data_IF_936812673266
#
_entry.id   IF_936812673266
#
_cell.length_a   1.000
_cell.length_b   1.000
_cell.length_c   1.000
_cell.angle_alpha   90.00
_cell.angle_beta   90.00
_cell.angle_gamma   90.00
#
_symmetry.space_group_name_H-M   'P 1'
#
loop_
_entity.id
_entity.type
_entity.pdbx_description
1 polymer ?
#
# COMPACT_ATOMS: atom_id res chain seq x y z
N UNK A 1 29.91 6.29 9.23
CA UNK A 1 28.48 5.82 9.14
C UNK A 1 27.82 6.66 7.65
N UNK A 2 27.65 6.14 6.89
CA UNK A 2 26.52 6.29 6.05
C UNK A 2 25.40 6.55 6.37
N UNK A 3 24.88 7.82 6.19
CA UNK A 3 22.82 8.41 6.76
C UNK A 3 22.44 7.35 5.93
N UNK A 4 22.00 6.42 6.41
CA UNK A 4 20.99 5.32 5.43
C UNK A 4 19.37 6.33 5.46
N UNK A 5 20.00 6.56 4.07
CA UNK A 5 19.33 7.24 2.68
C UNK A 5 17.61 6.38 3.34
N UNK A 6 16.71 7.07 4.00
CA UNK A 6 15.04 6.58 3.99
C UNK A 6 14.59 6.59 2.60
N UNK A 7 13.65 5.91 2.34
CA UNK A 7 12.84 5.42 1.36
C UNK A 7 11.72 6.52 1.12
N UNK A 8 12.11 7.55 -0.06
CA UNK A 8 11.17 8.57 -0.12
C UNK A 8 10.06 8.28 -0.91
N UNK A 9 8.47 8.87 -0.97
CA UNK A 9 7.49 8.67 -2.10
C UNK A 9 8.36 8.39 -3.45
N UNK A 10 8.25 9.21 -4.06
CA UNK A 10 9.04 9.25 -5.08
C UNK A 10 9.97 7.42 -5.19
N UNK A 11 11.07 7.32 -4.45
CA UNK A 11 11.40 6.22 -4.69
C UNK A 11 10.90 4.89 -4.13
N UNK A 12 9.84 5.04 -3.41
CA UNK A 12 9.00 4.22 -3.46
C UNK A 12 8.04 3.75 -4.53
N UNK A 13 7.50 4.42 -5.40
CA UNK A 13 6.10 4.50 -6.42
C UNK A 13 7.72 4.24 -7.72
N UNK A 14 8.71 4.50 -7.40
CA UNK A 14 9.42 4.48 -8.84
C UNK A 14 10.11 2.52 -8.86
N UNK A 15 9.79 2.15 -7.58
CA UNK A 15 10.55 1.21 -7.01
C UNK A 15 9.22 -0.51 -7.54
N UNK A 16 7.82 0.35 -7.02
CA UNK A 16 6.33 -0.22 -7.73
C UNK A 16 6.43 -0.64 -9.00
N UNK A 17 6.52 0.78 -9.52
CA UNK A 17 6.20 0.48 -11.04
C UNK A 17 7.35 -0.25 -11.66
N UNK A 18 8.44 -0.68 -11.68
CA UNK A 18 9.97 -1.10 -11.83
C UNK A 18 9.50 -2.41 -11.41
N UNK A 19 9.22 -2.95 -10.00
CA UNK A 19 8.64 -4.57 -10.21
C UNK A 19 7.38 -4.91 -10.47
N UNK A 20 5.97 -4.27 -10.37
CA UNK A 20 4.85 -4.32 -10.66
C UNK A 20 4.45 -4.08 -12.08
N UNK A 21 4.54 -4.53 -13.25
CA UNK A 21 4.30 -3.79 -14.31
C UNK A 21 1.91 -3.40 -14.33
N UNK A 22 1.70 -4.62 -13.71
CA UNK A 22 0.11 -4.34 -13.56
C UNK A 22 0.22 -2.65 -13.01
N UNK A 23 0.89 -2.32 -12.06
CA UNK A 23 0.28 -1.33 -11.08
C UNK A 23 0.22 0.03 -12.19
N UNK A 24 1.52 -0.16 -13.13
CA UNK A 24 1.78 0.90 -14.23
C UNK A 24 0.82 1.64 -14.81
N UNK A 25 -0.46 0.76 -15.54
CA UNK A 25 -1.66 0.62 -16.62
C UNK A 25 -2.91 1.58 -15.34
N UNK A 26 -2.08 2.47 -14.16
CA UNK A 26 -3.42 3.24 -13.10
C UNK A 26 -3.45 4.46 -13.64
N UNK A 27 -4.67 5.26 -14.08
CA UNK A 27 -4.62 6.20 -14.69
C UNK A 27 -3.88 7.58 -13.16
N UNK A 28 -3.82 6.86 -11.93
CA UNK A 28 -3.53 7.89 -10.90
C UNK A 28 -1.36 8.27 -10.76
N UNK A 29 -1.12 7.56 -12.02
CA UNK A 29 0.40 7.84 -12.15
C UNK A 29 0.51 9.03 -13.38
N UNK A 30 -1.04 9.21 -13.83
CA UNK A 30 -1.03 10.80 -14.83
C UNK A 30 -0.91 12.08 -13.86
N UNK A 31 -2.04 11.78 -12.27
CA UNK A 31 -1.66 12.75 -11.53
C UNK A 31 -0.42 13.06 -10.69
N UNK A 32 0.16 12.17 -10.42
CA UNK A 32 0.76 11.91 -9.76
C UNK A 32 2.32 12.73 -11.45
N UNK A 33 2.37 12.73 -12.04
CA UNK A 33 3.19 13.60 -12.71
C UNK A 33 3.10 15.06 -13.07
N UNK A 34 1.82 15.42 -13.08
CA UNK A 34 1.61 17.08 -12.95
C UNK A 34 1.37 17.64 -11.62
N UNK A 35 1.44 16.87 -10.43
CA UNK A 35 0.77 17.80 -9.11
C UNK A 35 2.16 17.11 -8.22
N UNK A 36 2.30 18.53 -7.56
CA UNK A 36 2.71 18.80 -5.84
C UNK A 36 2.46 18.57 -4.94
N UNK A 37 1.08 18.44 -5.04
CA UNK A 37 0.05 18.12 -3.59
C UNK A 37 -0.06 16.77 -3.15
N UNK A 38 -0.04 17.45 -1.61
CA UNK A 38 -0.07 15.92 -0.53
C UNK A 38 -1.37 14.85 -1.15
N UNK A 39 -2.26 15.30 -1.45
CA UNK A 39 -4.04 14.50 -1.76
C UNK A 39 -3.48 13.36 -2.75
N UNK A 40 -2.55 13.78 -3.35
CA UNK A 40 -2.30 12.25 -4.69
C UNK A 40 -1.91 11.35 -4.44
N UNK A 41 -0.82 11.72 -2.87
CA UNK A 41 -0.06 10.47 -2.26
C UNK A 41 -1.34 9.37 -2.23
N UNK A 42 -2.60 9.77 -1.18
CA UNK A 42 -3.61 9.07 -0.86
C UNK A 42 -3.98 8.48 -2.08
N UNK A 43 -4.42 8.95 -3.09
CA UNK A 43 -5.11 8.64 -4.31
C UNK A 43 -4.60 7.29 -5.02
N UNK A 44 -2.99 8.05 -4.39
CA UNK A 44 -2.20 6.29 -5.44
C UNK A 44 -2.48 4.99 -4.73
N UNK A 45 -2.27 5.64 -3.29
CA UNK A 45 -2.04 4.59 -2.28
C UNK A 45 -3.28 3.49 -2.03
N UNK A 46 -4.81 4.61 -2.24
CA UNK A 46 -6.04 3.66 -2.44
C UNK A 46 -5.74 2.98 -3.60
N UNK A 47 -5.60 3.32 -4.57
CA UNK A 47 -5.93 2.65 -5.85
C UNK A 47 -4.62 1.66 -5.89
N UNK A 48 -3.73 1.48 -4.85
CA UNK A 48 -2.64 0.38 -5.23
C UNK A 48 -3.12 -0.63 -3.96
N UNK A 49 -4.00 -0.48 -3.24
CA UNK A 49 -4.47 -1.40 -2.61
C UNK A 49 -5.79 -1.83 -3.24
N UNK A 50 -6.35 -1.23 -3.86
CA UNK A 50 -7.70 -1.96 -4.66
C UNK A 50 -7.23 -2.73 -5.63
N UNK A 51 -5.84 -2.45 -6.05
CA UNK A 51 -5.01 -3.44 -7.46
C UNK A 51 -4.67 -4.23 -6.81
N UNK A 52 -4.03 -5.02 -5.44
CA UNK A 52 -3.83 -5.87 -4.47
C UNK A 52 -5.09 -6.47 -4.13
N UNK A 53 -6.18 -6.07 -3.87
CA UNK A 53 -7.43 -6.34 -3.75
C UNK A 53 -8.07 -7.48 -4.81
N UNK A 54 -7.98 -6.90 -5.87
CA UNK A 54 -8.14 -7.31 -8.01
C UNK A 54 -7.29 -9.16 -8.04
N UNK A 55 -5.37 -8.70 -7.41
CA UNK A 55 -5.34 -9.79 -7.73
C UNK A 55 -5.61 -10.77 -6.78
N UNK A 56 -5.59 -10.26 -4.91
CA UNK A 56 -6.48 -11.65 -4.35
C UNK A 56 -7.67 -12.32 -5.02
N UNK A 57 -8.52 -11.57 -5.29
CA UNK A 57 -9.91 -11.86 -5.96
C UNK A 57 -9.31 -12.70 -7.19
N UNK A 58 -8.24 -12.67 -7.90
CA UNK A 58 -7.85 -13.77 -9.26
C UNK A 58 -7.36 -15.02 -8.59
N UNK A 59 -6.97 -14.88 -7.04
CA UNK A 59 -5.82 -16.03 -6.93
C UNK A 59 -4.30 -15.72 -6.88
N UNK A 60 -3.77 -14.47 -7.48
CA UNK A 60 -2.52 -14.19 -7.31
C UNK A 60 -2.46 -14.03 -6.14
N UNK A 61 -1.65 -14.90 -4.63
CA UNK A 61 -1.58 -14.76 -3.60
C UNK A 61 -0.14 -14.62 -4.08
N UNK A 62 0.74 -14.69 -4.99
CA UNK A 62 2.56 -14.49 -5.16
C UNK A 62 2.64 -13.15 -5.38
N UNK A 63 1.86 -12.47 -6.06
CA UNK A 63 1.76 -10.80 -6.33
C UNK A 63 1.46 -10.04 -5.18
N UNK A 64 0.16 -10.45 -4.27
CA UNK A 64 -0.19 -10.10 -3.34
C UNK A 64 1.28 -10.01 -2.19
N UNK A 65 1.41 -11.11 -2.13
CA UNK A 65 2.49 -11.07 -1.22
C UNK A 65 4.08 -10.11 -1.02
N UNK A 66 4.41 -10.21 -2.83
CA UNK A 66 5.50 -9.77 -3.34
C UNK A 66 5.20 -8.21 -2.96
N UNK A 67 4.12 -7.64 -3.28
CA UNK A 67 3.96 -6.53 -2.83
C UNK A 67 3.41 -5.56 -1.41
N UNK A 68 2.88 -6.97 -0.78
CA UNK A 68 3.06 -6.63 0.80
C UNK A 68 4.34 -6.37 1.24
N UNK A 69 5.50 -7.24 0.74
CA UNK A 69 6.96 -7.39 1.14
C UNK A 69 7.55 -5.41 0.70
N UNK A 70 6.87 -4.98 -0.19
CA UNK A 70 7.33 -3.57 -0.70
C UNK A 70 6.70 -2.72 0.84
N UNK A 71 5.56 -3.10 0.48
CA UNK A 71 4.77 -2.05 1.78
C UNK A 71 5.29 -2.55 3.19
N UNK A 72 5.66 -3.29 3.39
CA UNK A 72 6.79 -3.57 4.92
C UNK A 72 8.11 -3.19 4.63
N UNK A 73 8.52 -3.10 3.71
CA UNK A 73 10.25 -2.25 3.74
C UNK A 73 9.81 -0.89 3.78
N UNK A 74 9.13 -0.59 2.87
CA UNK A 74 8.76 1.39 3.20
C UNK A 74 8.29 1.28 4.58
N UNK A 75 7.49 0.74 5.37
CA UNK A 75 7.01 1.11 6.85
C UNK A 75 8.17 0.73 7.47
N UNK A 76 9.28 0.23 7.62
CA UNK A 76 10.25 -0.41 8.33
C UNK A 76 11.48 1.71 7.98
N UNK A 77 11.79 1.39 6.46
CA UNK A 77 12.67 2.26 6.26
C UNK A 77 12.16 3.50 5.50
N UNK A 78 11.38 3.46 5.82
CA UNK A 78 10.82 4.68 4.55
C UNK A 78 10.65 6.12 5.67
N UNK A 79 10.67 7.41 4.76
CA UNK A 79 10.79 8.60 5.68
C UNK A 79 9.29 8.59 6.26
N UNK A 80 9.11 9.78 7.12
CA UNK A 80 7.85 9.95 7.65
C UNK A 80 6.45 9.93 6.94
N UNK A 81 6.34 10.55 6.14
CA UNK A 81 5.76 11.18 4.97
C UNK A 81 5.26 9.77 4.24
N UNK A 82 6.07 8.81 3.64
CA UNK A 82 5.88 7.96 3.11
C UNK A 82 5.21 6.75 4.15
N UNK A 83 5.55 6.84 5.38
CA UNK A 83 4.81 5.92 6.72
C UNK A 83 3.96 6.62 6.86
N UNK A 84 3.15 7.66 6.73
CA UNK A 84 2.31 8.00 7.57
C UNK A 84 1.17 7.83 5.94
N UNK A 85 1.06 7.85 5.16
CA UNK A 85 0.34 7.53 3.83
C UNK A 85 -0.04 6.31 3.73
N UNK A 86 0.92 5.41 3.95
CA UNK A 86 0.98 3.72 3.87
C UNK A 86 -0.13 3.81 4.89
N UNK A 87 0.74 4.11 5.99
CA UNK A 87 -0.07 3.95 7.47
C UNK A 87 -1.61 4.25 7.64
N UNK A 88 -1.90 5.12 6.88
CA UNK A 88 -3.16 5.43 6.77
C UNK A 88 -4.06 4.69 5.50
N UNK A 89 -4.07 5.33 4.37
CA UNK A 89 -4.37 5.38 3.36
C UNK A 89 -3.97 3.91 2.53
N UNK A 90 -3.01 3.30 2.53
CA UNK A 90 -3.65 1.73 2.32
C UNK A 90 -3.89 0.63 2.46
N UNK A 91 -3.75 0.49 4.29
CA UNK A 91 -4.15 -0.19 4.92
C UNK A 91 -5.84 -0.02 4.97
N UNK A 92 -6.00 1.20 4.83
CA UNK A 92 -7.70 1.63 5.23
C UNK A 92 -8.48 1.34 3.74
N UNK A 93 -8.22 1.43 2.83
CA UNK A 93 -8.26 0.86 1.62
C UNK A 93 -8.79 -0.82 1.25
N UNK A 94 -7.47 -1.27 2.04
CA UNK A 94 -8.13 -2.93 2.58
C UNK A 94 -8.83 -3.30 3.88
N UNK A 95 -8.68 -2.11 4.73
CA UNK A 95 -9.65 -2.35 5.68
C UNK A 95 -11.71 -2.47 4.99
N UNK A 96 -11.31 -1.40 3.98
CA UNK A 96 -12.90 -1.36 3.95
C UNK A 96 -13.11 -2.45 2.79
N UNK A 97 -12.26 -3.17 2.35
CA UNK A 97 -12.27 -4.38 1.29
C UNK A 97 -13.31 -5.11 1.65
N UNK A 98 -14.81 -5.10 1.40
CA UNK A 98 -16.69 -5.77 1.28
C UNK A 98 -16.48 -7.44 1.39
N UNK A 99 -15.11 -7.75 0.55
CA UNK A 99 -15.29 -9.29 0.80
C UNK A 99 -14.43 -9.99 1.98
N UNK A 100 -14.71 -10.05 3.51
CA UNK A 100 -14.40 -10.75 4.54
C UNK A 100 -13.33 -11.59 4.13
N UNK A 101 -13.76 -12.75 2.96
CA UNK A 101 -12.48 -13.60 2.78
C UNK A 101 -11.41 -13.30 2.18
N UNK A 102 -11.42 -12.00 1.12
CA UNK A 102 -10.18 -11.73 0.52
C UNK A 102 -9.26 -10.54 1.27
N UNK A 103 -10.25 -10.08 2.29
CA UNK A 103 -9.42 -9.34 3.11
C UNK A 103 -8.68 -10.00 4.20
N UNK A 104 -9.62 -10.37 5.07
CA UNK A 104 -8.85 -12.06 5.82
C UNK A 104 -7.37 -13.00 5.03
N UNK A 105 -7.68 -12.96 3.50
CA UNK A 105 -6.56 -13.73 3.00
C UNK A 105 -5.19 -12.65 2.52
N UNK A 106 -5.38 -11.33 2.56
CA UNK A 106 -4.30 -9.98 2.30
C UNK A 106 -3.90 -9.80 3.92
N UNK A 107 -4.45 -10.41 4.87
CA UNK A 107 -3.87 -9.75 6.51
C UNK A 107 -3.31 -10.79 6.86
N UNK A 108 -3.45 -12.38 6.87
CA UNK A 108 -2.71 -13.56 6.66
C UNK A 108 -1.16 -13.16 6.01
N UNK A 109 -1.03 -12.10 5.29
CA UNK A 109 0.33 -12.38 4.48
C UNK A 109 0.70 -11.18 4.64
N UNK A 110 0.00 -9.75 5.34
CA UNK A 110 1.15 -8.69 6.02
C UNK A 110 2.36 -8.81 7.15
N UNK A 111 3.42 -8.29 6.62
CA UNK A 111 4.53 -8.40 7.46
C UNK A 111 3.86 -7.40 9.21
N UNK A 112 5.08 -7.44 10.28
CA UNK A 112 4.75 -7.24 11.33
C UNK A 112 4.14 -5.03 11.22
N UNK A 113 4.57 -4.38 10.67
CA UNK A 113 4.53 -3.54 10.29
C UNK A 113 3.20 -2.88 9.89
N UNK A 114 2.79 -3.52 8.82
CA UNK A 114 1.59 -3.34 7.98
C UNK A 114 0.92 -3.74 8.67
N UNK A 115 0.49 -4.97 9.58
CA UNK A 115 -0.39 -5.68 10.36
C UNK A 115 -0.24 -4.67 11.59
N UNK A 116 0.43 -4.04 12.12
CA UNK A 116 0.09 -2.97 13.00
C UNK A 116 -0.38 -1.99 12.39
N UNK A 117 -0.25 -1.10 11.51
CA UNK A 117 -0.79 -0.27 10.61
C UNK A 117 -2.30 -0.44 11.10
N UNK A 118 -2.50 -1.22 10.40
CA UNK A 118 -3.77 -2.06 9.95
C UNK A 118 -5.12 -2.24 11.38
N UNK A 119 -4.16 -2.94 12.27
CA UNK A 119 -4.85 -2.83 13.54
C UNK A 119 -5.20 -1.49 15.01
N UNK A 120 -4.10 -0.43 13.76
CA UNK A 120 -4.33 0.73 14.29
C UNK A 120 -5.02 1.39 13.71
N UNK A 121 -5.67 1.47 12.64
CA UNK A 121 -6.94 1.69 11.79
C UNK A 121 -8.26 1.03 12.35
N UNK A 122 -8.17 -0.08 12.65
CA UNK A 122 -9.15 -0.78 13.06
C UNK A 122 -9.86 -0.18 14.19
N UNK A 123 -8.74 0.44 15.13
CA UNK A 123 -9.80 1.38 16.54
C UNK A 123 -10.35 2.71 16.58
N UNK A 124 -10.38 3.14 14.75
CA UNK A 124 -10.92 4.51 13.89
C UNK A 124 -12.11 3.75 13.21
N UNK A 125 -12.18 3.14 12.49
CA UNK A 125 -12.52 2.37 11.57
C UNK A 125 -13.47 0.96 11.69
N UNK A 126 -14.61 0.78 11.24
CA UNK A 126 -14.81 -0.69 10.92
C UNK A 126 -14.89 -1.26 9.79
N UNK A 127 -14.39 -2.57 9.94
CA UNK A 127 -14.97 -3.49 8.94
C UNK A 127 -15.87 -3.86 8.56
N UNK A 128 -16.23 -3.76 7.27
CA UNK A 128 -17.45 -3.53 6.03
C UNK A 128 -18.10 -5.28 6.87
N UNK A 129 -19.11 -5.63 7.37
CA UNK A 129 -19.72 -7.47 7.84
C UNK A 129 -20.24 -7.65 6.32
#
# INVERSE_FOLDING_TARGET
MEQDKSITPETFYNRLKNHFPRVTNHNVWVEWRNETEDYVHSMILSALAEEVIIWAQEGDYQGVRSFLNEIENALNFGDSILVSYIGTDFTVSILECKDSMIREKIKSMMGPRTAGAYKTNLGGYREPG
#
